data_IF_538420637277
#
_entry.id   IF_538420637277
#
_cell.length_a   1.000
_cell.length_b   1.000
_cell.length_c   1.000
_cell.angle_alpha   90.00
_cell.angle_beta   90.00
_cell.angle_gamma   90.00
#
_symmetry.space_group_name_H-M   'P 1'
#
loop_
_entity.id
_entity.type
_entity.pdbx_description
1 polymer ?
#
# COMPACT_ATOMS: atom_id res chain seq x y z
N UNK A 1 1.85 23.87 -12.97
CA UNK A 1 2.28 22.70 -11.71
C UNK A 1 1.93 21.71 -11.86
N UNK A 2 2.32 20.55 -11.69
CA UNK A 2 2.40 19.26 -11.38
C UNK A 2 1.32 18.86 -11.65
N UNK A 3 0.78 17.78 -12.41
CA UNK A 3 -1.12 17.25 -12.38
C UNK A 3 -0.83 16.49 -10.86
N UNK A 4 -0.10 15.40 -11.24
CA UNK A 4 0.34 14.45 -10.09
C UNK A 4 1.32 13.97 -9.58
N UNK A 5 1.52 13.09 -8.48
CA UNK A 5 3.05 13.14 -8.06
C UNK A 5 3.20 11.69 -7.41
N UNK A 6 3.98 10.70 -7.98
CA UNK A 6 5.02 9.51 -6.86
C UNK A 6 6.24 9.96 -6.63
N UNK A 7 6.47 9.70 -5.46
CA UNK A 7 7.44 9.58 -4.37
C UNK A 7 8.38 8.53 -4.98
N UNK A 8 9.99 8.56 -4.60
CA UNK A 8 10.66 7.23 -4.58
C UNK A 8 11.14 7.06 -3.87
N UNK A 9 11.32 5.48 -3.00
CA UNK A 9 11.73 4.93 -1.98
C UNK A 9 10.69 5.63 -0.37
N UNK A 10 12.00 5.36 0.25
CA UNK A 10 12.05 5.45 1.49
C UNK A 10 13.16 5.10 2.56
N UNK A 11 13.10 5.49 3.83
CA UNK A 11 14.11 5.02 5.12
C UNK A 11 13.96 3.71 4.95
N UNK A 12 13.25 2.82 4.79
CA UNK A 12 13.17 1.49 4.15
C UNK A 12 13.09 1.02 2.82
N UNK A 13 12.20 1.14 2.13
CA UNK A 13 11.98 0.96 0.72
C UNK A 13 13.04 1.40 0.10
N UNK A 14 13.30 0.86 -0.77
CA UNK A 14 14.32 0.81 -2.23
C UNK A 14 13.85 2.21 -3.18
N UNK A 15 14.72 3.28 -3.47
CA UNK A 15 14.80 4.06 -4.60
C UNK A 15 14.43 3.51 -5.64
N UNK A 16 14.36 2.33 -5.90
CA UNK A 16 13.48 1.39 -7.37
C UNK A 16 12.18 1.42 -7.05
N UNK A 17 11.12 1.60 -5.85
CA UNK A 17 10.12 1.74 -5.50
C UNK A 17 9.33 3.14 -5.83
N UNK A 18 7.89 3.55 -7.01
CA UNK A 18 7.44 4.51 -7.06
C UNK A 18 6.21 3.74 -5.72
N UNK A 19 6.09 5.39 -5.10
CA UNK A 19 4.92 5.20 -4.05
C UNK A 19 3.36 6.40 -4.51
N UNK A 20 2.47 5.63 -4.78
CA UNK A 20 1.49 6.63 -5.22
C UNK A 20 0.53 6.77 -3.68
N UNK A 21 0.73 7.87 -3.15
CA UNK A 21 -0.07 8.35 -2.20
C UNK A 21 -1.60 8.98 -1.99
N UNK A 22 -2.74 9.26 -1.50
CA UNK A 22 -3.76 9.64 -0.98
C UNK A 22 -3.30 10.37 0.38
N UNK A 23 -4.49 11.26 0.65
CA UNK A 23 -5.06 11.91 2.38
C UNK A 23 -5.18 10.45 2.95
N UNK A 24 -4.44 10.65 4.24
CA UNK A 24 -4.91 9.50 5.21
C UNK A 24 -6.36 10.05 5.48
N UNK A 25 -7.02 8.98 6.29
CA UNK A 25 -8.13 9.02 6.89
C UNK A 25 -9.55 9.06 5.92
N UNK A 26 -9.20 10.57 5.21
CA UNK A 26 -10.55 10.87 4.08
C UNK A 26 -10.53 9.74 2.92
N UNK A 27 -9.11 8.87 2.68
CA UNK A 27 -9.42 8.08 1.60
C UNK A 27 -9.35 6.70 2.38
N UNK A 28 -9.90 6.38 3.58
CA UNK A 28 -9.28 5.53 4.28
C UNK A 28 -10.83 4.67 4.90
N UNK A 29 -11.67 4.40 4.57
CA UNK A 29 -13.30 4.12 4.30
C UNK A 29 -13.28 2.46 5.77
N UNK A 30 -12.11 1.75 5.20
CA UNK A 30 -12.15 0.77 6.05
C UNK A 30 -11.02 0.86 7.11
N UNK A 31 -10.75 1.99 7.48
CA UNK A 31 -9.91 2.57 8.83
C UNK A 31 -11.45 2.39 10.56
N UNK A 32 -10.27 1.76 11.29
CA UNK A 32 -11.21 1.51 12.49
C UNK A 32 -10.95 2.79 13.30
N UNK A 33 -11.88 3.20 14.40
CA UNK A 33 -11.52 4.18 15.32
C UNK A 33 -10.24 4.52 15.80
N UNK A 34 -9.88 3.15 16.05
CA UNK A 34 -8.03 2.83 16.69
C UNK A 34 -7.31 3.16 15.38
N UNK A 35 -7.12 2.69 14.48
CA UNK A 35 -6.62 3.11 13.06
C UNK A 35 -6.49 4.71 13.02
N UNK A 36 -7.83 5.75 13.09
CA UNK A 36 -7.65 6.99 12.74
C UNK A 36 -6.63 7.37 13.99
N UNK A 37 -7.00 6.92 15.42
CA UNK A 37 -6.54 7.58 16.40
C UNK A 37 -4.82 7.60 16.15
N UNK A 38 -4.43 6.26 15.91
CA UNK A 38 -2.65 6.03 15.64
C UNK A 38 -1.99 6.11 13.89
N UNK A 39 -2.81 6.74 13.33
CA UNK A 39 -2.36 6.48 11.98
C UNK A 39 -1.08 7.72 11.60
N UNK A 40 0.16 7.15 11.40
CA UNK A 40 1.61 7.67 11.44
C UNK A 40 1.28 8.84 10.35
N UNK A 41 0.45 8.19 9.09
CA UNK A 41 0.57 8.94 7.65
C UNK A 41 -0.38 10.10 8.14
N UNK A 42 -1.60 10.52 8.83
CA UNK A 42 -2.33 12.05 9.55
C UNK A 42 -0.77 12.49 9.75
N UNK A 43 -0.12 11.68 11.24
CA UNK A 43 1.04 12.49 12.11
C UNK A 43 1.69 13.45 10.81
N UNK A 44 2.17 12.81 9.61
CA UNK A 44 3.37 13.01 8.38
C UNK A 44 2.59 14.39 7.74
N UNK A 45 1.43 14.07 7.72
CA UNK A 45 0.36 15.78 6.88
C UNK A 45 0.74 16.63 7.61
N UNK A 46 0.33 16.45 9.13
CA UNK A 46 0.24 17.62 9.99
C UNK A 46 1.75 18.12 10.17
N UNK A 47 2.57 17.70 9.97
CA UNK A 47 3.99 17.78 10.05
C UNK A 47 4.75 18.60 8.87
N UNK A 48 4.09 17.51 7.60
CA UNK A 48 4.99 18.27 6.38
C UNK A 48 3.74 18.58 5.74
N UNK A 49 3.46 20.11 5.44
CA UNK A 49 2.35 20.91 4.39
C UNK A 49 2.52 19.63 2.60
N UNK A 50 3.93 20.26 2.71
CA UNK A 50 4.63 19.29 0.89
C UNK A 50 3.27 17.59 0.91
N UNK A 51 3.54 17.04 1.94
CA UNK A 51 3.22 15.42 1.79
C UNK A 51 1.63 15.50 1.76
N UNK A 52 1.15 16.56 2.57
CA UNK A 52 -0.70 16.85 3.13
C UNK A 52 -0.91 17.33 1.34
N UNK A 53 -0.20 18.69 0.46
CA UNK A 53 -0.66 19.67 -0.59
C UNK A 53 -0.60 17.84 -2.19
N UNK A 54 0.76 17.42 -1.75
CA UNK A 54 0.54 16.03 -2.92
C UNK A 54 -0.23 14.90 -2.86
N UNK A 55 -0.77 14.75 -1.61
CA UNK A 55 -1.35 13.52 -1.41
C UNK A 55 -3.09 13.96 -1.53
N UNK A 56 -3.41 15.28 -1.87
CA UNK A 56 -4.76 16.19 -2.04
C UNK A 56 -5.16 16.07 -3.26
N UNK A 57 -3.73 16.50 -4.37
CA UNK A 57 -3.56 16.85 -5.94
C UNK A 57 -3.95 15.10 -6.14
N UNK A 58 -3.41 14.31 -5.64
CA UNK A 58 -3.20 13.00 -6.01
C UNK A 58 -4.80 12.30 -6.28
N UNK A 59 -5.24 12.35 -5.16
CA UNK A 59 -6.56 12.37 -4.95
C UNK A 59 -7.64 12.83 -5.68
N UNK A 60 -7.66 14.48 -6.04
CA UNK A 60 -8.33 15.27 -7.29
C UNK A 60 -8.00 14.18 -8.34
N UNK A 61 -6.86 14.15 -8.89
CA UNK A 61 -6.05 13.52 -10.05
C UNK A 61 -7.02 12.00 -9.95
N UNK A 62 -7.22 11.13 -8.93
CA UNK A 62 -7.69 9.95 -8.97
C UNK A 62 -9.19 10.00 -9.51
N UNK A 63 -9.85 10.68 -9.57
CA UNK A 63 -11.36 11.09 -9.52
C UNK A 63 -11.59 11.54 -10.99
N UNK A 64 -10.48 11.72 -12.33
CA UNK A 64 -10.26 12.36 -13.28
C UNK A 64 -10.68 11.32 -13.98
N UNK A 65 -11.06 11.20 -15.33
CA UNK A 65 -12.06 10.59 -16.84
C UNK A 65 -10.11 9.98 -16.94
N UNK A 66 -9.22 11.19 -17.10
CA UNK A 66 -8.30 11.11 -17.89
C UNK A 66 -6.66 9.85 -16.56
N UNK A 67 -7.50 9.58 -15.27
CA UNK A 67 -6.00 9.17 -14.29
C UNK A 67 -5.68 7.64 -15.05
N UNK A 68 -6.06 7.04 -15.73
CA UNK A 68 -5.60 5.71 -15.69
C UNK A 68 -5.07 5.81 -16.89
N UNK A 69 -5.03 6.64 -18.37
CA UNK A 69 -4.59 7.51 -19.49
C UNK A 69 -2.89 7.53 -19.02
N UNK A 70 -3.07 8.63 -18.08
CA UNK A 70 -2.38 9.35 -17.72
C UNK A 70 -1.10 8.56 -17.00
N UNK A 71 -1.47 8.11 -16.04
CA UNK A 71 -0.88 7.17 -14.68
C UNK A 71 -0.23 6.19 -15.92
N UNK A 72 -0.83 5.78 -17.18
CA UNK A 72 -0.20 4.36 -18.01
C UNK A 72 1.13 5.32 -18.90
N UNK A 73 0.66 6.48 -19.40
CA UNK A 73 1.51 6.75 -19.89
C UNK A 73 2.59 7.58 -19.27
N UNK A 74 2.78 7.85 -18.26
CA UNK A 74 3.82 8.11 -17.24
C UNK A 74 4.45 6.69 -16.77
N UNK A 75 3.71 6.16 -16.05
CA UNK A 75 4.10 4.86 -15.94
C UNK A 75 5.37 4.20 -16.90
N UNK A 76 5.15 3.79 -18.26
CA UNK A 76 6.01 2.95 -18.91
C UNK A 76 7.06 3.89 -19.00
N UNK A 77 7.21 5.25 -19.28
CA UNK A 77 8.18 5.99 -19.36
C UNK A 77 9.23 5.91 -18.10
N UNK A 78 9.00 4.73 -16.88
CA UNK A 78 9.78 5.13 -15.83
C UNK A 78 10.21 3.62 -15.61
N UNK A 79 11.78 3.24 -15.56
CA UNK A 79 12.33 1.80 -15.32
C UNK A 79 12.25 1.30 -14.15
N UNK A 80 11.30 1.46 -13.12
CA UNK A 80 10.62 1.39 -11.72
C UNK A 80 9.91 0.75 -11.98
N UNK A 81 10.20 -0.99 -11.75
CA UNK A 81 8.88 -2.17 -12.10
C UNK A 81 8.08 -1.95 -10.81
N UNK A 82 8.36 -1.75 -9.43
CA UNK A 82 7.49 -1.93 -8.89
C UNK A 82 6.83 -0.46 -8.47
N UNK A 83 5.69 -0.65 -8.19
CA UNK A 83 4.42 0.39 -7.73
C UNK A 83 4.15 0.13 -6.33
N UNK A 84 4.22 0.46 -5.31
CA UNK A 84 3.68 0.75 -4.28
C UNK A 84 2.43 1.71 -3.95
N UNK A 85 1.54 1.03 -3.56
CA UNK A 85 -0.06 1.99 -3.59
C UNK A 85 -0.35 2.23 -2.14
N UNK A 86 -0.47 3.04 -1.70
CA UNK A 86 -0.98 3.61 -0.52
C UNK A 86 0.08 3.28 0.74
N UNK A 87 1.28 4.09 0.68
CA UNK A 87 2.07 4.31 2.11
C UNK A 87 1.04 4.96 2.94
N UNK A 88 -0.05 5.98 2.27
CA UNK A 88 -0.92 6.89 2.82
C UNK A 88 -2.33 6.65 2.16
N UNK A 89 -3.27 6.84 2.72
CA UNK A 89 -4.85 6.78 2.30
C UNK A 89 -4.96 5.51 2.00
N UNK A 90 -6.11 4.76 1.39
CA UNK A 90 -6.34 4.10 0.68
C UNK A 90 -7.16 3.60 -0.71
N UNK A 91 -7.69 2.61 -0.95
CA UNK A 91 -8.72 2.20 -2.04
C UNK A 91 -10.20 3.24 -1.23
N UNK A 92 -10.42 3.84 -1.43
CA UNK A 92 -11.73 4.81 -1.17
C UNK A 92 -13.12 4.31 -2.02
N UNK A 93 -13.14 4.01 -2.73
CA UNK A 93 -14.45 2.85 -3.30
C UNK A 93 -13.69 2.03 -4.47
N UNK A 94 -14.90 1.41 -4.84
CA UNK A 94 -14.94 0.36 -5.99
C UNK A 94 -14.32 0.79 -7.28
N UNK A 95 -14.64 2.31 -7.80
CA UNK A 95 -14.20 2.81 -9.31
C UNK A 95 -12.75 3.08 -8.96
N UNK A 96 -12.61 3.32 -7.81
CA UNK A 96 -11.00 3.37 -7.69
C UNK A 96 -10.01 2.81 -7.47
N UNK A 97 -10.24 1.30 -6.91
CA UNK A 97 -9.61 0.46 -7.10
C UNK A 97 -9.48 -0.27 -8.32
N UNK A 98 -11.23 -0.69 -9.46
CA UNK A 98 -11.12 -0.96 -10.96
C UNK A 98 -10.17 -0.04 -11.77
N UNK A 99 -9.77 1.19 -11.53
CA UNK A 99 -8.69 1.96 -12.34
C UNK A 99 -7.31 1.66 -11.68
N UNK A 100 -6.98 1.14 -10.69
CA UNK A 100 -5.55 0.55 -10.22
C UNK A 100 -5.70 -0.69 -11.13
N UNK A 101 -6.81 -1.44 -11.12
CA UNK A 101 -6.60 -2.46 -11.90
C UNK A 101 -6.45 -2.67 -13.09
N UNK A 102 -6.90 -2.05 -13.42
CA UNK A 102 -6.82 -1.31 -15.05
C UNK A 102 -5.44 -0.99 -15.15
N UNK A 103 -5.09 -0.21 -14.79
CA UNK A 103 -3.55 0.24 -15.12
C UNK A 103 -2.52 -0.74 -14.65
N UNK A 104 -2.58 -1.92 -13.72
CA UNK A 104 -2.20 -2.41 -13.75
C UNK A 104 -2.02 -4.13 -14.82
N UNK A 105 -3.23 -4.49 -15.25
CA UNK A 105 -3.73 -4.73 -16.77
C UNK A 105 -3.25 -4.56 -17.68
N UNK A 106 -2.95 -2.96 -18.18
CA UNK A 106 -2.16 -2.21 -18.93
C UNK A 106 -0.21 -2.28 -19.02
N UNK A 107 0.08 -2.77 -17.55
CA UNK A 107 1.19 -2.33 -17.45
C UNK A 107 1.81 -4.16 -16.84
N UNK A 108 1.73 -5.22 -17.86
CA UNK A 108 2.47 -6.27 -17.30
C UNK A 108 3.23 -6.84 -16.59
N UNK A 109 4.69 -5.83 -17.55
CA UNK A 109 6.08 -6.11 -16.82
C UNK A 109 6.13 -5.04 -15.42
N UNK A 110 5.78 -4.81 -15.07
CA UNK A 110 5.53 -3.89 -13.38
C UNK A 110 4.25 -4.34 -12.55
N UNK A 111 4.65 -4.09 -11.32
CA UNK A 111 3.87 -5.00 -10.32
C UNK A 111 3.86 -3.62 -9.27
N UNK A 112 2.40 -4.13 -9.29
CA UNK A 112 1.63 -3.37 -8.13
C UNK A 112 1.39 -3.61 -6.67
N UNK A 113 1.47 -2.93 -5.42
CA UNK A 113 0.78 -4.04 -4.10
C UNK A 113 0.77 -2.75 -2.99
N UNK A 114 0.02 -3.28 -2.29
CA UNK A 114 -0.68 -2.29 -2.23
C UNK A 114 -1.39 -3.08 0.28
N UNK A 115 -1.21 -2.05 0.60
CA UNK A 115 -1.66 -2.74 2.43
C UNK A 115 -2.87 -1.94 2.21
N UNK A 116 -4.49 -2.83 2.34
CA UNK A 116 -5.21 -2.39 2.52
C UNK A 116 -6.32 -2.59 3.52
N UNK A 117 -7.15 -1.68 3.78
CA UNK A 117 -8.43 -2.13 4.78
C UNK A 117 -9.99 -1.94 4.33
N UNK A 118 -9.51 -1.75 2.99
CA UNK A 118 -11.21 -1.70 1.63
C UNK A 118 -11.19 -3.18 1.27
N UNK A 119 -10.68 -4.29 1.80
CA UNK A 119 -11.24 -5.81 1.27
C UNK A 119 -12.56 -5.72 1.29
N UNK A 120 -13.60 -4.96 2.25
CA UNK A 120 -14.87 -5.39 2.06
C UNK A 120 -15.64 -4.89 1.21
N UNK A 121 -15.21 -4.30 -0.29
CA UNK A 121 -15.90 -3.96 -1.61
C UNK A 121 -16.78 -5.18 -1.80
N UNK A 122 -18.01 -5.36 -2.06
CA UNK A 122 -18.46 -6.38 -2.93
C UNK A 122 -17.78 -6.90 -4.11
N UNK A 123 -17.34 -8.29 -4.18
CA UNK A 123 -16.61 -8.69 -5.22
C UNK A 123 -15.52 -8.46 -5.58
N UNK A 124 -14.48 -7.79 -4.21
CA UNK A 124 -13.53 -7.01 -4.12
C UNK A 124 -12.01 -8.02 -5.05
N UNK A 125 -12.35 -9.33 -4.87
CA UNK A 125 -11.20 -9.70 -5.59
C UNK A 125 -11.66 -10.43 -6.72
N UNK A 126 -12.73 -10.70 -7.36
CA UNK A 126 -12.69 -10.66 -9.21
C UNK A 126 -12.15 -10.25 -10.05
N UNK A 127 -11.75 -9.27 -9.92
CA UNK A 127 -11.08 -8.70 -10.69
C UNK A 127 -9.87 -7.87 -10.59
N UNK A 128 -9.22 -8.52 -9.23
CA UNK A 128 -7.72 -7.95 -9.08
C UNK A 128 -6.62 -8.82 -10.41
N UNK A 129 -5.75 -8.04 -11.39
CA UNK A 129 -5.25 -8.95 -11.80
C UNK A 129 -3.79 -9.64 -11.25
N UNK A 130 -3.00 -10.25 -11.84
CA UNK A 130 -2.10 -10.93 -11.20
C UNK A 130 -0.86 -10.49 -10.61
N UNK A 131 -0.19 -9.21 -11.32
CA UNK A 131 0.35 -8.18 -11.22
C UNK A 131 0.22 -7.31 -10.40
N UNK A 132 -1.31 -7.02 -9.59
CA UNK A 132 -1.86 -6.12 -8.49
C UNK A 132 -2.02 -7.15 -7.40
N UNK A 133 -0.82 -7.10 -6.15
CA UNK A 133 -0.28 -7.75 -5.26
C UNK A 133 -1.33 -6.90 -3.97
N UNK A 134 -2.21 -7.78 -3.50
CA UNK A 134 -3.14 -6.95 -2.41
C UNK A 134 -2.88 -7.87 -1.08
N UNK A 135 -2.29 -7.40 -0.33
CA UNK A 135 -2.08 -7.44 1.01
C UNK A 135 -3.24 -7.04 2.12
N UNK A 136 -4.05 -7.81 3.16
CA UNK A 136 -4.94 -7.61 3.81
C UNK A 136 -4.45 -6.92 5.23
N UNK A 137 -4.73 -6.01 5.59
CA UNK A 137 -4.59 -5.46 6.72
C UNK A 137 -5.76 -5.66 7.39
N UNK A 138 -5.72 -6.91 8.95
CA UNK A 138 -6.05 -7.30 9.55
C UNK A 138 -7.12 -6.18 10.63
N UNK A 139 -6.51 -5.15 10.73
CA UNK A 139 -6.93 -4.50 11.97
C UNK A 139 -7.91 -3.15 11.41
N UNK A 140 -8.81 -4.25 10.60
CA UNK A 140 -10.03 -3.25 10.00
C UNK A 140 -10.79 -2.91 10.95
N UNK A 141 -12.03 -1.72 10.70
CA UNK A 141 -13.47 -1.82 10.88
C UNK A 141 -14.32 -3.39 10.67
N UNK A 142 -13.86 -4.04 9.88
CA UNK A 142 -14.08 -5.12 9.28
C UNK A 142 -13.47 -6.02 9.40
N UNK A 143 -13.27 -6.57 10.33
CA UNK A 143 -11.74 -7.83 10.62
C UNK A 143 -12.50 -9.34 10.13
N UNK A 144 -13.75 -9.52 9.91
CA UNK A 144 -15.18 -10.66 10.03
C UNK A 144 -14.51 -10.89 8.37
N UNK A 145 -14.40 -9.60 7.79
CA UNK A 145 -14.03 -9.43 5.80
C UNK A 145 -13.11 -10.46 5.73
N UNK A 146 -11.84 -10.62 6.45
CA UNK A 146 -10.75 -11.20 5.52
C UNK A 146 -10.34 -12.38 5.31
N UNK A 147 -10.27 -12.52 3.73
CA UNK A 147 -9.85 -13.77 3.70
C UNK A 147 -8.63 -14.16 3.63
N UNK A 148 -9.12 -14.90 4.35
CA UNK A 148 -7.25 -15.81 5.20
C UNK A 148 -6.84 -16.47 4.13
N UNK A 149 -7.44 -17.00 2.95
CA UNK A 149 -6.84 -17.58 1.60
C UNK A 149 -5.54 -16.52 0.91
N UNK A 150 -5.85 -15.37 1.49
CA UNK A 150 -5.47 -14.47 0.49
C UNK A 150 -4.36 -13.80 1.77
N UNK A 151 -2.97 -12.93 1.09
CA UNK A 151 -2.36 -12.06 2.02
C UNK A 151 -2.61 -11.43 2.69
N UNK A 152 -2.54 -11.31 3.93
CA UNK A 152 -2.69 -10.57 4.85
C UNK A 152 -1.31 -9.78 5.71
N UNK A 153 -1.46 -8.76 6.64
CA UNK A 153 -0.83 -8.38 7.30
C UNK A 153 -1.27 -7.58 8.59
N UNK A 154 -0.73 -8.05 9.60
CA UNK A 154 -0.83 -7.47 11.08
C UNK A 154 0.36 -6.81 11.76
N UNK A 155 0.01 -5.85 13.38
CA UNK A 155 1.17 -5.57 13.81
C UNK A 155 0.83 -6.64 15.02
N UNK A 156 1.83 -6.88 15.57
CA UNK A 156 2.21 -7.37 16.95
C UNK A 156 3.29 -6.66 17.95
N UNK A 157 2.57 -6.62 18.95
CA UNK A 157 3.92 -6.45 20.02
C UNK A 157 5.08 -6.84 20.38
N UNK A 158 5.30 -8.20 20.23
CA UNK A 158 6.01 -9.22 20.89
C UNK A 158 6.48 -10.14 19.60
N UNK A 159 7.61 -10.79 19.26
CA UNK A 159 7.69 -11.81 18.26
C UNK A 159 6.98 -13.30 18.77
N UNK A 160 6.78 -13.08 20.12
CA UNK A 160 6.36 -14.68 20.45
C UNK A 160 4.78 -14.57 20.28
N UNK A 161 4.02 -13.26 19.58
CA UNK A 161 2.63 -12.91 19.29
C UNK A 161 2.61 -13.80 17.72
N UNK A 162 3.38 -14.01 17.39
CA UNK A 162 3.72 -14.80 15.36
C UNK A 162 3.11 -16.05 15.24
N UNK A 163 2.48 -16.24 14.54
CA UNK A 163 1.78 -17.75 14.44
C UNK A 163 2.63 -18.11 13.30
N UNK A 164 2.66 -19.13 13.27
CA UNK A 164 3.86 -20.12 12.86
C UNK A 164 3.87 -20.21 11.26
N UNK A 165 2.49 -19.96 10.96
CA UNK A 165 2.36 -19.31 8.82
C UNK A 165 3.29 -17.82 8.85
N UNK A 166 3.23 -17.29 9.77
CA UNK A 166 3.56 -15.78 9.47
C UNK A 166 4.98 -15.40 9.78
N UNK A 167 4.91 -14.58 8.50
CA UNK A 167 6.56 -14.18 8.74
C UNK A 167 6.97 -12.79 9.64
N UNK A 168 7.71 -12.14 10.21
CA UNK A 168 8.05 -10.98 10.92
C UNK A 168 8.13 -10.48 9.53
N UNK A 169 8.33 -9.17 9.46
CA UNK A 169 8.96 -8.41 8.67
C UNK A 169 10.69 -8.55 8.58
N UNK A 170 11.32 -8.81 7.95
CA UNK A 170 12.62 -8.92 7.50
C UNK A 170 13.32 -7.76 8.34
N UNK A 171 13.04 -6.64 7.11
CA UNK A 171 13.73 -5.43 7.35
C UNK A 171 13.84 -4.90 9.14
N UNK A 172 12.55 -5.12 9.64
CA UNK A 172 12.35 -4.84 10.68
C UNK A 172 13.41 -5.69 12.31
N UNK A 173 13.28 -7.00 11.94
CA UNK A 173 14.25 -7.73 12.36
C UNK A 173 15.60 -7.36 12.32
N UNK A 174 15.99 -7.46 11.18
CA UNK A 174 17.72 -6.75 10.73
C UNK A 174 17.92 -5.67 11.33
N UNK A 175 17.33 -4.84 11.39
CA UNK A 175 17.31 -3.36 12.02
C UNK A 175 17.58 -3.24 13.96
N UNK A 176 16.52 -4.41 14.20
CA UNK A 176 17.10 -4.65 15.62
C UNK A 176 18.34 -4.97 16.01
N UNK A 177 18.96 -5.91 15.20
CA UNK A 177 20.12 -6.45 14.85
C UNK A 177 21.60 -5.95 14.69
N UNK A 178 20.93 -4.00 14.54
CA UNK A 178 21.89 -3.32 13.50
C UNK A 178 22.26 -3.44 12.41
N UNK A 179 21.73 -4.32 11.74
CA UNK A 179 21.88 -4.74 9.83
C UNK A 179 21.01 -3.95 8.96
N UNK A 180 20.79 -3.45 8.15
CA UNK A 180 20.28 -2.56 6.79
C UNK A 180 19.72 -3.74 6.01
N UNK A 181 18.49 -4.45 5.66
CA UNK A 181 17.85 -4.81 4.61
C UNK A 181 17.08 -3.78 4.05
N UNK A 182 17.45 -3.28 2.34
CA UNK A 182 16.54 -3.07 1.72
C UNK A 182 15.38 -3.28 0.73
N UNK A 183 14.27 -3.02 1.80
CA UNK A 183 13.12 -3.57 1.44
C UNK A 183 12.77 -3.07 -0.04
N UNK A 184 12.16 -4.07 -0.86
CA UNK A 184 11.78 -4.61 -2.50
C UNK A 184 12.83 -4.08 -3.27
N UNK A 185 14.28 -4.31 -2.72
CA UNK A 185 15.26 -4.82 -3.20
C UNK A 185 16.25 -6.09 -3.21
N UNK A 186 16.36 -6.33 -1.46
CA UNK A 186 17.12 -7.23 -1.07
C UNK A 186 15.74 -8.59 -0.65
N UNK A 187 15.12 -7.58 0.21
CA UNK A 187 13.66 -8.50 0.96
C UNK A 187 12.33 -8.13 -0.01
N UNK A 188 11.74 -8.88 -0.65
CA UNK A 188 10.81 -8.89 -1.58
C UNK A 188 9.27 -9.42 -1.31
N UNK A 189 9.38 -10.24 0.08
CA UNK A 189 8.30 -11.15 0.63
C UNK A 189 7.00 -10.70 0.47
N UNK A 190 6.76 -9.08 0.38
CA UNK A 190 5.55 -8.70 0.00
C UNK A 190 4.29 -8.63 -1.23
N UNK A 191 5.70 -8.97 -2.04
CA UNK A 191 5.49 -9.58 -3.57
C UNK A 191 4.73 -10.58 -3.84
N UNK A 192 4.80 -11.84 -2.53
CA UNK A 192 4.54 -13.13 -2.88
C UNK A 192 3.01 -13.19 -2.80
N UNK A 193 2.68 -14.55 -3.20
CA UNK A 193 0.82 -14.64 -3.21
C UNK A 193 0.90 -15.27 -1.92
N UNK A 194 -0.22 -15.22 -1.19
CA UNK A 194 -0.87 -15.70 0.15
C UNK A 194 0.27 -15.74 0.86
N UNK A 195 0.85 -14.55 1.01
CA UNK A 195 1.64 -14.10 2.63
C UNK A 195 0.98 -13.92 3.44
N UNK A 196 1.34 -14.20 5.08
CA UNK A 196 1.06 -13.48 5.90
C UNK A 196 2.35 -13.03 6.83
N UNK A 197 2.23 -11.37 7.25
CA UNK A 197 3.41 -11.02 7.31
C UNK A 197 3.12 -9.99 8.51
N UNK A 198 3.69 -10.33 9.70
CA UNK A 198 3.78 -9.53 10.87
C UNK A 198 4.49 -8.30 11.24
N UNK A 199 4.31 -7.13 11.43
CA UNK A 199 4.88 -5.87 11.76
C UNK A 199 4.98 -5.92 13.12
N UNK A 200 6.27 -5.81 13.51
CA UNK A 200 6.48 -5.48 15.25
C UNK A 200 6.22 -3.55 15.44
N UNK A 201 5.43 -3.17 16.22
CA UNK A 201 5.07 -1.98 16.84
C UNK A 201 6.27 -1.50 17.09
N UNK A 202 6.45 0.20 17.09
CA UNK A 202 7.75 1.46 16.74
C UNK A 202 6.93 2.25 17.67
#
# INVERSE_FOLDING_TARGET
>A
MKEFTFSKGNRKLSNNVLIWNLPAVKTCPGSSTYCRRICYALKAERCYPSARKSRLRNFEFSKSEQFVEKIVQFLRKRKETIIRLHESGDFYNKEYLNKWCEIARQLPDKIFYAYTKSYFFDNFWDNIPDNLRIIQSVESRFPEKVNWEKSTARVIEKPSERKSFEFICPEQLAKKKGKKIECMKECQLCLRKNIHVCFLRH
#
